data_IF_205774773099
#
_entry.id   IF_205774773099
#
_cell.length_a   1.000
_cell.length_b   1.000
_cell.length_c   1.000
_cell.angle_alpha   90.00
_cell.angle_beta   90.00
_cell.angle_gamma   90.00
#
_symmetry.space_group_name_H-M   'P 1'
#
loop_
_entity.id
_entity.type
_entity.pdbx_description
1 polymer ?
#
# COMPACT_ATOMS: atom_id res chain seq x y z
N UNK A 1 -5.41 15.50 -12.33
CA UNK A 1 -4.27 16.51 -11.81
C UNK A 1 -2.93 15.92 -12.34
N UNK A 2 -2.66 17.42 -13.34
CA UNK A 2 -1.05 17.05 -13.92
C UNK A 2 -0.48 17.80 -13.19
N UNK A 3 1.13 16.88 -12.19
CA UNK A 3 2.33 17.44 -11.97
C UNK A 3 3.71 16.93 -12.79
N UNK A 4 4.61 17.52 -12.90
CA UNK A 4 5.14 17.51 -13.50
C UNK A 4 6.77 16.96 -12.78
N UNK A 5 7.67 16.65 -12.87
CA UNK A 5 9.12 16.57 -11.94
C UNK A 5 10.56 16.59 -12.98
N UNK A 6 11.48 16.99 -12.85
CA UNK A 6 12.64 16.83 -13.80
C UNK A 6 13.53 15.94 -13.11
N UNK A 7 13.90 15.03 -14.44
CA UNK A 7 14.79 13.89 -14.38
C UNK A 7 15.63 14.34 -15.45
N UNK A 8 17.26 14.33 -14.79
CA UNK A 8 18.51 14.30 -14.94
C UNK A 8 18.43 15.51 -16.24
N UNK A 9 17.93 16.91 -16.48
CA UNK A 9 18.74 17.63 -17.43
C UNK A 9 17.75 17.06 -18.36
N UNK A 10 16.77 15.98 -18.85
CA UNK A 10 15.47 16.25 -20.19
C UNK A 10 14.13 16.15 -19.67
N UNK A 11 13.79 16.75 -20.32
CA UNK A 11 12.30 17.40 -20.45
C UNK A 11 11.35 16.91 -19.40
N UNK A 12 10.50 18.10 -18.71
CA UNK A 12 9.62 17.51 -17.52
C UNK A 12 8.63 16.45 -17.94
N UNK A 13 8.81 15.16 -17.63
CA UNK A 13 7.64 14.30 -17.31
C UNK A 13 6.39 14.77 -17.05
N UNK A 14 5.23 14.68 -17.69
CA UNK A 14 3.97 14.75 -17.16
C UNK A 14 3.94 13.73 -16.52
N UNK A 15 3.27 13.79 -14.90
CA UNK A 15 2.31 12.70 -13.96
C UNK A 15 0.50 12.97 -14.25
N UNK A 16 0.45 11.81 -14.84
CA UNK A 16 -0.93 11.74 -15.25
C UNK A 16 -1.37 10.90 -14.03
N UNK A 17 -2.84 11.84 -13.40
CA UNK A 17 -3.46 10.48 -12.52
C UNK A 17 -4.70 10.40 -13.00
N UNK A 18 -4.80 8.82 -13.19
CA UNK A 18 -6.75 8.11 -12.97
C UNK A 18 -6.87 7.41 -11.83
N UNK A 19 -8.27 8.33 -11.69
CA UNK A 19 -9.28 7.28 -10.92
C UNK A 19 -10.27 6.56 -11.53
N UNK A 20 -10.23 5.33 -11.31
CA UNK A 20 -11.04 4.33 -12.15
C UNK A 20 -13.06 4.64 -11.58
N UNK A 21 -12.75 4.58 -10.48
CA UNK A 21 -14.33 5.33 -10.41
C UNK A 21 -14.61 6.33 -10.80
N UNK A 22 -14.31 7.49 -10.83
CA UNK A 22 -14.34 8.82 -11.60
C UNK A 22 -14.43 8.48 -13.04
N UNK A 23 -13.45 7.82 -13.63
CA UNK A 23 -13.56 7.60 -15.11
C UNK A 23 -15.10 6.79 -14.83
N UNK A 24 -15.43 5.96 -14.76
CA UNK A 24 -16.76 4.79 -14.42
C UNK A 24 -18.16 6.10 -14.35
N UNK A 25 -18.33 6.63 -13.78
CA UNK A 25 -18.80 8.11 -12.94
C UNK A 25 -19.14 9.09 -14.36
N UNK A 26 -17.91 8.97 -14.81
CA UNK A 26 -18.30 9.99 -16.23
C UNK A 26 -18.51 9.33 -17.42
N UNK A 27 -18.98 8.02 -16.94
CA UNK A 27 -19.41 7.04 -18.43
C UNK A 27 -18.04 6.41 -19.65
N UNK A 28 -17.15 6.74 -19.06
CA UNK A 28 -15.59 6.54 -19.93
C UNK A 28 -15.58 5.14 -20.36
N UNK A 29 -15.50 4.86 -22.07
CA UNK A 29 -15.75 3.37 -22.56
C UNK A 29 -15.61 3.03 -21.85
N UNK A 30 -16.16 1.40 -21.90
CA UNK A 30 -15.93 0.37 -20.50
C UNK A 30 -14.52 -0.28 -20.84
N UNK A 31 -14.25 -0.45 -22.29
CA UNK A 31 -13.15 -1.42 -22.75
C UNK A 31 -12.05 -0.56 -22.48
N UNK A 32 -12.00 0.97 -22.46
CA UNK A 32 -10.79 1.35 -21.84
C UNK A 32 -10.60 1.46 -20.53
N UNK A 33 -11.61 1.12 -19.90
CA UNK A 33 -11.47 1.49 -18.10
C UNK A 33 -11.08 -0.27 -17.66
N UNK A 34 -11.66 -1.23 -18.60
CA UNK A 34 -11.29 -2.44 -18.39
C UNK A 34 -9.11 -2.99 -18.81
N UNK A 35 -9.34 -2.12 -20.36
CA UNK A 35 -8.06 -2.17 -20.26
C UNK A 35 -6.54 -1.65 -19.48
N UNK A 36 -7.02 -0.51 -18.57
CA UNK A 36 -6.86 0.00 -17.73
C UNK A 36 -6.21 -1.06 -16.26
N UNK A 37 -7.36 -1.57 -15.86
CA UNK A 37 -7.75 -2.56 -15.24
C UNK A 37 -6.47 -4.02 -15.48
N UNK A 38 -6.40 -4.27 -17.00
CA UNK A 38 -5.60 -5.37 -17.39
C UNK A 38 -4.35 -5.21 -17.15
N UNK A 39 -3.90 -3.77 -17.51
CA UNK A 39 -2.37 -3.20 -17.47
C UNK A 39 -1.73 -3.24 -15.26
N UNK A 40 -2.89 -2.25 -14.93
CA UNK A 40 -2.53 -2.65 -13.29
C UNK A 40 -2.32 -3.92 -12.68
N UNK A 41 -2.87 -5.00 -13.36
CA UNK A 41 -2.72 -6.57 -12.96
C UNK A 41 -1.55 -6.70 -13.74
N UNK A 42 -1.01 -6.82 -14.84
CA UNK A 42 -0.07 -6.74 -15.55
C UNK A 42 1.11 -6.24 -14.46
N UNK A 43 1.41 -5.11 -14.44
CA UNK A 43 2.32 -4.55 -13.22
C UNK A 43 1.85 -4.79 -12.04
N UNK A 44 0.71 -5.49 -11.45
CA UNK A 44 0.47 -6.13 -10.25
C UNK A 44 2.04 -7.25 -10.04
N UNK A 45 2.02 -7.85 -10.82
CA UNK A 45 2.68 -9.15 -10.65
C UNK A 45 3.91 -9.09 -10.00
N UNK A 46 4.67 -7.96 -9.78
CA UNK A 46 5.67 -7.66 -8.79
C UNK A 46 5.33 -7.79 -7.32
N UNK A 47 3.84 -7.43 -6.81
CA UNK A 47 3.49 -7.83 -5.82
C UNK A 47 3.24 -8.94 -4.92
N UNK A 48 3.35 -10.05 -6.24
CA UNK A 48 2.87 -11.78 -6.18
C UNK A 48 4.02 -11.98 -5.03
N UNK A 49 5.18 -11.57 -4.99
CA UNK A 49 6.09 -11.96 -4.33
C UNK A 49 6.11 -12.01 -2.79
N UNK A 50 5.46 -11.19 -2.03
CA UNK A 50 4.89 -10.76 -0.84
C UNK A 50 3.10 -11.46 -0.67
N UNK A 51 2.36 -11.38 -2.05
CA UNK A 51 1.27 -11.78 -1.85
C UNK A 51 0.72 -13.17 -2.66
N UNK A 52 1.07 -13.96 -2.39
CA UNK A 52 0.77 -15.14 -3.33
C UNK A 52 -0.10 -15.24 -4.24
N UNK A 53 -1.77 -15.14 -3.98
CA UNK A 53 -2.94 -14.97 -3.84
C UNK A 53 -3.38 -13.67 -4.66
N UNK A 54 -2.62 -12.64 -5.05
CA UNK A 54 -3.05 -11.53 -5.31
C UNK A 54 -3.86 -11.32 -6.57
N UNK A 55 -2.97 -12.02 -7.90
CA UNK A 55 -4.11 -12.16 -9.01
C UNK A 55 -5.64 -12.72 -8.74
N UNK A 56 -5.59 -13.73 -7.71
CA UNK A 56 -7.14 -14.29 -7.26
C UNK A 56 -8.02 -13.44 -6.73
N UNK A 57 -7.52 -12.61 -5.75
CA UNK A 57 -8.04 -11.75 -5.09
C UNK A 57 -8.36 -10.34 -5.43
N UNK A 58 -7.32 -10.09 -6.94
CA UNK A 58 -7.60 -9.19 -7.58
C UNK A 58 -8.74 -8.97 -8.54
N UNK A 59 -9.35 -10.26 -8.71
CA UNK A 59 -10.01 -10.65 -10.07
C UNK A 59 -11.10 -10.99 -9.56
N UNK A 60 -11.11 -11.93 -8.32
CA UNK A 60 -12.87 -11.54 -7.88
C UNK A 60 -12.67 -10.84 -6.73
N UNK A 61 -12.62 -9.85 -5.80
CA UNK A 61 -12.44 -8.78 -4.78
C UNK A 61 -12.82 -7.25 -5.25
N UNK A 62 -10.94 -7.14 -5.99
CA UNK A 62 -10.63 -5.84 -6.62
C UNK A 62 -11.84 -5.48 -7.35
N UNK A 63 -11.61 -6.04 -8.59
CA UNK A 63 -12.33 -5.74 -9.61
C UNK A 63 -14.08 -5.46 -9.49
N UNK A 64 -14.49 -6.56 -8.91
CA UNK A 64 -16.05 -6.69 -8.56
C UNK A 64 -16.49 -5.20 -7.86
N UNK A 65 -15.17 -4.85 -6.31
CA UNK A 65 -15.50 -3.54 -6.05
C UNK A 65 -15.35 -2.60 -6.28
N UNK A 66 -14.91 -2.22 -8.18
CA UNK A 66 -14.62 -1.03 -8.26
C UNK A 66 -15.68 -0.73 -9.01
N UNK A 67 -16.85 -2.12 -9.75
CA UNK A 67 -18.24 -1.49 -10.15
C UNK A 67 -19.38 -1.50 -9.30
N UNK A 68 -19.35 -1.98 -7.88
CA UNK A 68 -20.48 -2.20 -6.74
C UNK A 68 -19.89 -0.93 -5.60
N UNK A 69 -18.58 0.07 -6.15
CA UNK A 69 -18.67 1.36 -5.13
C UNK A 69 -18.02 0.69 -4.29
N UNK A 70 -17.22 -0.43 -4.04
CA UNK A 70 -16.93 -0.52 -2.64
C UNK A 70 -15.44 -0.19 -2.53
N UNK A 71 -14.79 0.11 -3.44
CA UNK A 71 -13.45 -0.28 -4.05
C UNK A 71 -12.65 0.47 -4.61
N UNK A 72 -11.70 0.55 -5.05
CA UNK A 72 -11.25 2.03 -6.29
C UNK A 72 -9.69 1.32 -6.58
N UNK A 73 -9.22 2.31 -8.03
CA UNK A 73 -7.89 2.26 -8.18
C UNK A 73 -7.53 3.81 -8.70
N UNK A 74 -6.31 3.87 -7.84
CA UNK A 74 -5.69 5.37 -8.34
C UNK A 74 -4.54 4.93 -9.17
N UNK A 75 -4.30 5.03 -10.48
CA UNK A 75 -3.14 5.11 -11.38
C UNK A 75 -2.45 6.41 -11.43
N UNK A 76 -1.56 6.05 -11.61
CA UNK A 76 -0.33 6.97 -11.93
C UNK A 76 0.33 6.69 -13.26
N UNK A 77 -0.06 7.72 -14.38
CA UNK A 77 0.30 7.44 -15.92
C UNK A 77 2.00 8.33 -16.25
N UNK A 78 2.74 7.99 -16.91
CA UNK A 78 3.83 8.92 -17.87
C UNK A 78 3.59 8.58 -19.23
N UNK A 79 2.95 9.14 -20.20
CA UNK A 79 2.96 8.88 -21.34
C UNK A 79 1.59 7.94 -21.38
N UNK A 80 2.06 6.55 -22.22
CA UNK A 80 1.00 6.24 -22.32
C UNK A 80 1.71 4.77 -21.46
N UNK A 81 2.07 4.91 -20.30
CA UNK A 81 2.39 3.89 -19.23
C UNK A 81 2.30 3.88 -18.10
N UNK A 82 1.80 2.99 -17.59
CA UNK A 82 1.38 3.25 -16.00
C UNK A 82 2.74 3.00 -15.48
N UNK A 83 3.13 3.70 -14.05
CA UNK A 83 4.04 3.39 -13.46
C UNK A 83 4.00 3.56 -12.15
N UNK A 84 2.75 3.56 -11.56
CA UNK A 84 2.64 3.06 -9.85
C UNK A 84 1.02 3.38 -10.01
N UNK A 85 0.21 2.63 -9.14
CA UNK A 85 -1.08 2.26 -8.45
C UNK A 85 -1.12 2.10 -7.24
N UNK A 86 -2.47 2.78 -6.88
CA UNK A 86 -2.84 2.24 -5.22
C UNK A 86 -4.26 1.49 -5.56
N UNK A 87 -4.70 0.55 -4.92
CA UNK A 87 -5.75 -0.03 -4.74
C UNK A 87 -6.07 -0.19 -3.50
N UNK A 88 -7.91 0.43 -3.10
CA UNK A 88 -8.59 1.15 -2.33
C UNK A 88 -9.63 0.17 -1.95
N UNK A 89 -9.97 0.59 -0.59
CA UNK A 89 -11.76 0.07 -0.03
C UNK A 89 -12.07 1.26 0.49
N UNK A 90 -13.43 1.33 0.44
CA UNK A 90 -13.83 2.24 1.31
C UNK A 90 -15.53 1.89 1.43
N UNK A 91 -15.63 1.11 2.13
CA UNK A 91 -16.91 1.24 3.11
C UNK A 91 -17.46 1.80 4.35
N UNK A 92 -18.55 1.71 5.07
CA UNK A 92 -18.43 2.90 6.21
C UNK A 92 -17.39 1.77 7.75
N UNK A 93 -17.35 0.70 7.23
CA UNK A 93 -16.55 0.42 8.29
C UNK A 93 -15.05 0.13 7.87
N UNK A 94 -14.64 0.40 6.62
CA UNK A 94 -13.37 0.15 6.43
C UNK A 94 -12.80 1.58 5.58
N UNK A 95 -11.68 1.76 5.74
CA UNK A 95 -10.90 2.82 5.15
C UNK A 95 -9.85 2.51 4.62
N UNK A 96 -9.19 1.40 3.66
CA UNK A 96 -8.16 1.07 3.54
C UNK A 96 -7.28 1.14 2.23
N UNK A 97 -5.80 1.26 2.39
CA UNK A 97 -5.08 1.14 1.33
C UNK A 97 -4.79 -0.43 1.29
N UNK A 98 -5.39 -1.28 0.38
CA UNK A 98 -5.04 -2.34 0.16
C UNK A 98 -3.63 -2.93 -0.82
N UNK A 99 -3.01 -2.60 -1.81
CA UNK A 99 -2.32 -2.40 -2.68
C UNK A 99 -1.54 -0.88 -3.10
N UNK A 100 -0.65 -0.88 -2.84
CA UNK A 100 0.17 0.02 -3.03
C UNK A 100 1.43 -0.13 -4.23
N UNK A 101 2.00 0.32 -4.99
CA UNK A 101 2.98 0.00 -6.05
C UNK A 101 3.50 1.16 -6.86
N UNK A 102 4.62 1.19 -6.90
CA UNK A 102 5.69 2.11 -7.65
C UNK A 102 6.49 1.46 -8.31
N UNK A 103 6.47 1.73 -9.88
CA UNK A 103 7.63 0.87 -10.60
C UNK A 103 8.92 1.51 -10.15
N UNK A 104 9.94 0.47 -9.99
CA UNK A 104 11.29 0.49 -9.53
C UNK A 104 11.81 1.56 -10.05
N UNK A 105 11.99 1.80 -11.16
CA UNK A 105 12.63 2.98 -12.11
C UNK A 105 12.24 4.25 -12.21
N UNK A 106 10.85 4.34 -11.44
CA UNK A 106 10.39 5.64 -10.83
C UNK A 106 10.23 5.95 -9.91
N UNK A 107 10.74 5.09 -8.91
CA UNK A 107 10.69 5.76 -7.36
C UNK A 107 11.22 6.55 -7.24
N UNK A 108 11.50 7.52 -6.28
CA UNK A 108 11.95 9.04 -5.71
C UNK A 108 11.87 9.95 -6.55
N UNK A 109 11.06 9.87 -7.38
CA UNK A 109 10.34 10.98 -8.12
C UNK A 109 8.81 11.50 -7.51
N UNK A 110 8.54 11.49 -6.19
CA UNK A 110 6.85 11.55 -5.71
C UNK A 110 6.09 10.88 -6.32
N UNK A 111 6.13 10.22 -7.09
CA UNK A 111 4.99 9.70 -7.80
C UNK A 111 4.54 8.54 -6.65
N UNK A 112 4.96 7.93 -5.57
CA UNK A 112 4.25 7.65 -4.41
C UNK A 112 3.54 8.50 -3.07
N UNK A 113 4.21 9.67 -3.10
CA UNK A 113 3.23 10.49 -2.40
C UNK A 113 2.19 10.96 -2.93
N UNK A 114 2.38 11.18 -4.31
CA UNK A 114 1.46 11.78 -5.05
C UNK A 114 -0.12 10.69 -4.95
N UNK A 115 0.23 9.39 -5.26
CA UNK A 115 -1.00 8.64 -5.15
C UNK A 115 -1.22 8.22 -3.70
N UNK A 116 -0.48 8.54 -2.61
CA UNK A 116 -1.39 8.12 -1.31
C UNK A 116 -1.53 9.60 -0.63
N UNK A 117 -1.56 10.56 -1.31
CA UNK A 117 -2.32 11.72 -1.05
C UNK A 117 -3.48 11.50 -1.85
N UNK A 118 -3.22 11.11 -3.28
CA UNK A 118 -4.81 10.89 -3.93
C UNK A 118 -5.62 9.75 -2.99
N UNK A 119 -5.38 8.72 -2.67
CA UNK A 119 -5.60 7.67 -1.51
C UNK A 119 -5.93 8.12 -0.67
N UNK A 120 -5.72 9.27 0.37
CA UNK A 120 -6.48 10.28 1.55
C UNK A 120 -7.54 11.06 1.04
N UNK A 121 -7.57 11.70 -0.13
CA UNK A 121 -8.27 12.54 -0.63
C UNK A 121 -9.45 11.56 -0.79
N UNK A 122 -9.27 10.74 -1.80
CA UNK A 122 -10.29 9.65 -2.21
C UNK A 122 -11.15 8.71 -0.77
N UNK A 123 -10.23 8.66 0.35
CA UNK A 123 -10.69 7.88 1.40
C UNK A 123 -11.36 8.65 2.75
N UNK A 124 -11.30 9.95 2.65
CA UNK A 124 -11.35 10.71 3.15
C UNK A 124 -10.97 10.80 4.63
N UNK A 125 -9.74 10.44 4.58
CA UNK A 125 -9.24 10.29 5.81
C UNK A 125 -7.69 10.19 5.81
N UNK A 126 -6.87 11.04 6.62
CA UNK A 126 -5.28 10.56 6.56
C UNK A 126 -4.99 9.70 7.36
N UNK A 127 -5.64 8.83 8.32
CA UNK A 127 -5.43 7.29 8.58
C UNK A 127 -5.63 6.32 8.22
N UNK A 128 -6.13 5.95 6.85
CA UNK A 128 -6.68 4.66 6.41
C UNK A 128 -5.94 3.48 6.89
N UNK A 129 -6.11 3.13 7.01
CA UNK A 129 -5.94 1.10 7.56
C UNK A 129 -4.80 0.75 6.24
N UNK A 130 -3.79 0.54 6.03
CA UNK A 130 -2.75 -0.26 5.67
C UNK A 130 -2.16 -1.52 6.40
N UNK A 131 -1.75 -2.35 5.69
CA UNK A 131 -0.65 -3.69 5.87
C UNK A 131 0.50 -3.46 5.11
N UNK A 132 1.86 -2.99 5.31
CA UNK A 132 2.85 -3.45 5.10
C UNK A 132 3.93 -4.59 5.67
N UNK A 133 4.45 -4.97 4.61
CA UNK A 133 5.25 -5.78 4.80
C UNK A 133 6.67 -5.22 5.64
N UNK A 134 6.79 -6.11 6.56
CA UNK A 134 8.08 -5.53 7.80
C UNK A 134 9.28 -4.87 6.67
N UNK A 135 9.25 -5.83 5.62
CA UNK A 135 11.19 -5.62 5.34
C UNK A 135 10.88 -4.30 3.93
N UNK A 136 9.67 -4.08 3.87
CA UNK A 136 9.32 -2.87 3.34
C UNK A 136 9.22 -1.28 4.00
N UNK A 137 8.68 -1.66 5.43
CA UNK A 137 8.00 -0.54 6.32
C UNK A 137 8.79 0.68 6.19
N UNK A 138 10.23 0.19 5.53
CA UNK A 138 11.38 1.63 5.06
C UNK A 138 10.61 2.49 4.36
N UNK A 139 10.02 2.19 3.37
CA UNK A 139 9.67 2.53 2.00
C UNK A 139 8.18 4.08 2.25
N UNK A 140 7.56 3.31 3.80
CA UNK A 140 6.83 4.14 4.39
C UNK A 140 7.08 5.08 5.25
N UNK A 141 8.14 5.72 5.98
CA UNK A 141 8.46 6.06 7.07
C UNK A 141 8.19 7.37 6.36
N UNK A 142 8.38 8.31 5.52
CA UNK A 142 8.23 9.72 5.46
C UNK A 142 6.76 10.03 4.75
N UNK A 143 5.90 9.01 4.26
CA UNK A 143 4.43 9.32 4.75
C UNK A 143 4.03 9.55 6.06
N UNK A 144 4.42 8.37 6.95
CA UNK A 144 3.81 7.51 8.12
C UNK A 144 4.59 8.98 9.00
N UNK A 145 5.55 9.56 8.54
CA UNK A 145 5.86 10.80 9.61
C UNK A 145 5.31 12.32 9.52
N UNK A 146 4.64 12.06 7.89
CA UNK A 146 4.28 13.27 7.51
C UNK A 146 2.84 13.38 8.56
N UNK A 147 2.25 12.35 7.95
CA UNK A 147 0.57 11.96 8.26
C UNK A 147 -0.15 11.14 9.80
N UNK A 148 1.75 11.53 10.53
CA UNK A 148 0.94 10.76 12.06
C UNK A 148 0.61 9.27 12.29
N UNK A 149 0.99 8.66 11.29
CA UNK A 149 0.47 7.33 10.81
C UNK A 149 0.87 6.51 12.48
N UNK A 150 0.00 5.46 12.91
CA UNK A 150 0.79 4.73 14.07
C UNK A 150 0.84 2.84 14.07
N UNK A 151 1.44 2.68 14.40
CA UNK A 151 1.44 0.88 14.10
C UNK A 151 1.02 0.44 15.50
N UNK A 152 -0.34 -0.34 14.82
CA UNK A 152 -1.48 -0.64 15.36
C UNK A 152 -1.11 -2.15 16.12
N UNK A 153 -0.27 -3.03 15.00
CA UNK A 153 -0.17 -4.79 15.50
C UNK A 153 0.59 -5.26 14.28
N UNK A 154 1.80 -6.14 14.93
CA UNK A 154 2.74 -7.03 13.88
C UNK A 154 1.85 -8.71 13.80
N UNK A 155 1.45 -8.93 12.66
CA UNK A 155 0.63 -10.13 12.51
C UNK A 155 1.99 -11.10 11.34
N UNK A 156 2.07 -12.39 11.91
CA UNK A 156 2.79 -13.03 11.43
C UNK A 156 2.08 -13.81 10.34
N UNK A 157 2.75 -14.42 9.18
CA UNK A 157 1.57 -15.24 8.28
C UNK A 157 0.57 -14.93 7.79
N UNK A 158 0.18 -13.28 8.03
CA UNK A 158 -1.17 -12.94 7.38
C UNK A 158 -1.84 -13.49 5.84
N UNK A 159 -0.74 -13.45 5.15
CA UNK A 159 -0.23 -13.18 3.92
C UNK A 159 0.61 -14.64 2.66
N UNK A 160 1.90 -14.35 3.80
CA UNK A 160 2.99 -15.34 3.15
C UNK A 160 3.47 -15.61 4.60
N UNK A 161 3.71 -17.10 4.62
CA UNK A 161 4.84 -17.50 5.30
C UNK A 161 5.85 -16.64 5.62
N UNK A 162 6.27 -16.46 6.92
CA UNK A 162 7.98 -15.82 7.43
C UNK A 162 7.66 -14.78 6.91
N UNK A 163 6.57 -13.80 6.67
CA UNK A 163 6.61 -12.31 6.20
C UNK A 163 5.80 -11.79 7.23
N UNK A 164 5.94 -11.25 8.01
CA UNK A 164 5.02 -10.48 9.19
C UNK A 164 4.53 -8.96 8.31
N UNK A 165 3.75 -8.99 8.61
CA UNK A 165 2.75 -7.75 8.48
C UNK A 165 2.69 -6.50 9.40
N UNK A 166 3.33 -5.40 9.24
CA UNK A 166 2.58 -4.27 9.92
C UNK A 166 1.61 -4.10 9.89
N UNK A 167 0.60 -4.14 10.70
CA UNK A 167 -0.95 -3.24 10.50
C UNK A 167 -0.61 -1.34 11.09
N UNK A 168 -0.94 -0.90 10.18
CA UNK A 168 -0.82 0.51 10.51
C UNK A 168 -2.46 1.63 10.42
N UNK A 169 -2.81 2.05 11.66
CA UNK A 169 -4.07 3.24 11.81
C UNK A 169 -5.24 2.40 12.21
N UNK A 170 -5.16 1.03 12.58
CA UNK A 170 -6.12 0.30 12.74
C UNK A 170 -5.80 -1.14 13.10
N UNK A 171 -7.11 -2.26 12.89
CA UNK A 171 -7.16 -3.38 13.35
C UNK A 171 -7.69 -4.24 12.02
N UNK A 172 -7.20 -5.06 11.95
CA UNK A 172 -7.73 -6.12 10.85
C UNK A 172 -8.46 -7.27 11.48
N UNK A 173 -9.86 -7.06 11.04
CA UNK A 173 -10.95 -7.92 11.53
C UNK A 173 -10.65 -9.22 11.57
N UNK A 174 -10.51 -10.31 12.72
CA UNK A 174 -9.86 -11.51 12.53
C UNK A 174 -11.25 -12.72 11.94
N UNK A 175 -10.57 -12.90 9.73
CA UNK A 175 -10.81 -13.65 9.84
C UNK A 175 -10.73 -14.60 9.68
N UNK A 176 -10.88 -16.15 10.27
CA UNK A 176 -11.36 -17.34 10.57
C UNK A 176 -9.78 -17.71 10.58
N UNK A 177 -8.62 -17.15 10.83
CA UNK A 177 -7.35 -18.08 10.38
C UNK A 177 -6.66 -18.00 11.80
N UNK A 178 -5.89 -19.43 12.23
CA UNK A 178 -5.37 -19.78 13.29
C UNK A 178 -4.21 -19.09 12.92
N UNK A 179 -3.92 -18.08 14.15
CA UNK A 179 -2.56 -17.11 14.09
C UNK A 179 -1.57 -17.54 15.13
N UNK A 180 -0.58 -18.52 15.31
CA UNK A 180 0.02 -18.47 16.16
C UNK A 180 1.12 -17.72 16.01
N UNK A 181 0.53 -16.74 17.78
CA UNK A 181 1.76 -15.74 18.17
C UNK A 181 2.76 -15.98 18.74
N UNK A 182 3.76 -15.38 18.28
CA UNK A 182 5.43 -15.78 18.23
C UNK A 182 5.44 -14.89 19.52
N UNK A 183 6.54 -15.84 20.65
CA UNK A 183 7.03 -15.20 22.00
C UNK A 183 7.55 -13.75 21.75
N UNK A 184 8.20 -13.53 20.28
CA UNK A 184 8.85 -12.44 20.51
C UNK A 184 8.36 -11.01 19.46
N UNK A 185 7.09 -11.44 19.63
CA UNK A 185 6.07 -10.16 19.20
C UNK A 185 5.18 -9.77 20.38
N UNK A 186 5.57 -10.00 21.50
CA UNK A 186 4.79 -9.70 22.88
C UNK A 186 5.95 -9.23 23.29
N UNK A 187 7.32 -9.19 23.13
CA UNK A 187 8.11 -7.77 23.73
C UNK A 187 8.14 -6.87 22.64
N UNK A 188 8.08 -7.29 21.73
CA UNK A 188 7.92 -6.00 20.87
C UNK A 188 6.51 -4.70 20.91
N UNK A 189 5.36 -5.36 20.97
CA UNK A 189 4.24 -4.80 21.58
C UNK A 189 4.35 -3.98 23.11
N UNK A 190 5.13 -5.22 23.66
CA UNK A 190 5.59 -3.98 25.37
C UNK A 190 5.87 -2.84 25.15
N UNK A 191 7.11 -3.49 24.26
CA UNK A 191 8.34 -2.19 23.52
C UNK A 191 7.29 -0.50 23.29
N UNK A 192 6.22 -0.99 22.38
CA UNK A 192 5.12 -0.29 21.71
C UNK A 192 4.11 0.51 22.85
N UNK A 193 4.04 0.17 23.76
CA UNK A 193 2.69 0.53 24.62
C UNK A 193 3.89 1.54 25.87
N UNK A 194 5.27 1.48 26.13
CA UNK A 194 6.27 2.18 26.99
C UNK A 194 6.44 3.56 25.95
N UNK A 195 6.34 3.54 24.73
CA UNK A 195 7.40 4.80 24.15
C UNK A 195 6.14 5.80 23.29
N UNK A 196 5.12 6.05 23.63
CA UNK A 196 4.18 6.95 22.75
C UNK A 196 4.95 8.34 22.09
N UNK A 197 6.63 8.47 21.82
CA UNK A 197 7.50 9.49 21.51
C UNK A 197 7.49 9.31 19.90
N UNK A 198 7.38 10.34 19.31
CA UNK A 198 8.27 10.84 17.55
C UNK A 198 9.55 9.79 17.70
N UNK A 199 10.20 9.44 18.27
CA UNK A 199 10.91 8.64 17.59
C UNK A 199 11.42 6.76 17.19
N UNK A 200 9.61 6.73 17.21
CA UNK A 200 9.12 5.18 17.13
C UNK A 200 9.34 4.66 15.87
N UNK A 201 9.35 5.46 14.75
CA UNK A 201 9.60 4.60 13.26
C UNK A 201 10.86 4.74 13.39
N UNK A 202 12.20 5.46 13.65
CA UNK A 202 13.74 4.98 13.93
C UNK A 202 13.99 4.04 14.77
N UNK A 203 13.23 3.72 15.39
CA UNK A 203 13.53 2.70 16.96
C UNK A 203 12.75 0.91 16.44
N UNK A 204 11.92 0.87 15.85
CA UNK A 204 11.31 0.28 15.04
C UNK A 204 12.19 -0.35 14.22
N UNK A 205 11.96 0.46 13.06
CA UNK A 205 13.45 0.75 12.12
C UNK A 205 14.78 -0.33 12.23
N UNK A 206 15.03 0.20 13.33
CA UNK A 206 16.44 -0.15 13.70
C UNK A 206 16.21 -1.29 14.85
N UNK A 207 15.22 -1.79 15.22
CA UNK A 207 15.14 -3.25 15.67
C UNK A 207 14.47 -4.59 14.84
N UNK A 208 13.84 -3.83 13.63
CA UNK A 208 13.18 -4.54 12.25
C UNK A 208 14.35 -5.30 12.17
N UNK A 209 15.79 -4.42 11.32
CA UNK A 209 16.91 -4.46 10.70
C UNK A 209 17.59 -5.26 11.78
N UNK A 210 18.02 -5.35 12.60
CA UNK A 210 18.65 -6.55 13.53
C UNK A 210 17.87 -7.96 13.73
N UNK A 211 16.59 -7.89 13.79
CA UNK A 211 15.88 -9.28 13.83
C UNK A 211 15.74 -9.66 12.11
N UNK A 212 15.90 -9.15 10.86
CA UNK A 212 15.89 -9.54 9.41
C UNK A 212 17.51 -10.18 9.64
N UNK A 213 18.72 -9.30 9.80
CA UNK A 213 19.58 -10.25 9.98
C UNK A 213 19.79 -11.24 10.86
N UNK A 214 19.38 -11.68 11.66
CA UNK A 214 19.31 -12.78 12.45
C UNK A 214 18.26 -14.50 11.69
N UNK A 215 17.34 -13.63 10.86
CA UNK A 215 16.88 -14.78 10.01
C UNK A 215 16.96 -15.12 8.67
N UNK A 216 18.13 -13.98 8.22
CA UNK A 216 19.06 -14.54 7.26
C UNK A 216 20.05 -15.28 7.34
N UNK A 217 20.88 -15.39 8.58
CA UNK A 217 21.87 -16.24 8.83
C UNK A 217 21.65 -17.71 9.41
N UNK A 218 20.54 -18.20 9.16
CA UNK A 218 19.66 -19.66 9.64
C UNK A 218 19.81 -20.20 7.99
#
# INVERSE_FOLDING_TARGET
>A
MIKSFEENGDKMQKIEIHNLDELIRQNYPKEDVENLIYQVLALSIQVKTDYPEYKSWFLTTQVPGIYDGTRNIIIAHIKDRIVGFVSLKKTPEEKKICTFYVEKNFRKNKIGTILVEKAIEYLETEKPLITIPLNKLNEFTKIGEKYNWEISDIKENLYRLNNPEVIVNGFLEEKNKIIIPSKSLKKTWQIYKINNQKNLWKRILKNSLKQIKNYVVK
#
